data_IF_521809616573
#
_entry.id   IF_521809616573
#
_cell.length_a   1.000
_cell.length_b   1.000
_cell.length_c   1.000
_cell.angle_alpha   90.00
_cell.angle_beta   90.00
_cell.angle_gamma   90.00
#
_symmetry.space_group_name_H-M   'P 1'
#
loop_
_entity.id
_entity.type
_entity.pdbx_description
1 polymer ?
#
# COMPACT_ATOMS: atom_id res chain seq x y z
N UNK A 1 -5.75 18.80 -0.26
CA UNK A 1 -5.68 19.22 1.37
C UNK A 1 -5.04 17.54 2.04
N UNK A 2 -3.88 18.07 2.75
CA UNK A 2 -3.18 17.06 3.30
C UNK A 2 -3.12 17.01 5.20
N UNK A 3 -3.52 15.78 5.46
CA UNK A 3 -3.70 15.55 6.89
C UNK A 3 -2.67 15.67 7.55
N UNK A 4 -2.32 16.29 8.26
CA UNK A 4 -1.31 16.16 9.19
C UNK A 4 -1.45 15.13 10.46
N UNK A 5 0.12 14.39 9.82
CA UNK A 5 0.30 13.49 10.80
C UNK A 5 1.82 13.53 11.51
N UNK A 6 2.11 14.41 12.38
CA UNK A 6 3.04 14.83 12.88
C UNK A 6 3.96 13.86 13.51
N UNK A 7 3.76 12.64 14.37
CA UNK A 7 4.17 11.84 15.20
C UNK A 7 4.62 10.71 13.58
N UNK A 8 4.28 10.68 12.95
CA UNK A 8 4.74 9.84 11.46
C UNK A 8 5.33 10.43 10.82
N UNK A 9 5.35 11.97 10.56
CA UNK A 9 6.43 12.74 10.37
C UNK A 9 7.94 12.20 11.20
N UNK A 10 7.96 12.99 12.32
CA UNK A 10 8.89 12.75 13.32
C UNK A 10 9.39 11.16 13.38
N UNK A 11 8.65 10.09 13.45
CA UNK A 11 9.33 8.82 13.08
C UNK A 11 10.33 8.71 11.70
N UNK A 12 9.34 9.07 10.66
CA UNK A 12 10.40 9.26 9.07
C UNK A 12 11.82 10.08 9.80
N UNK A 13 11.18 11.31 10.17
CA UNK A 13 12.37 12.32 10.05
C UNK A 13 14.01 11.30 11.57
N UNK A 14 13.45 11.02 12.21
CA UNK A 14 14.05 10.33 13.11
C UNK A 14 15.13 9.24 12.52
N UNK A 15 14.09 8.70 11.30
CA UNK A 15 14.75 7.26 11.07
C UNK A 15 15.83 7.49 10.09
N UNK A 16 15.80 8.97 9.17
CA UNK A 16 17.11 9.43 8.52
C UNK A 16 18.02 9.97 9.45
N UNK A 17 17.95 10.20 10.00
CA UNK A 17 18.82 10.77 11.23
C UNK A 17 19.58 10.46 11.51
N UNK A 18 19.11 8.99 11.78
CA UNK A 18 19.33 7.79 12.33
C UNK A 18 20.59 7.23 11.26
N UNK A 19 20.79 7.61 10.20
CA UNK A 19 21.42 7.06 8.82
C UNK A 19 20.48 5.61 8.27
N UNK A 20 19.10 5.24 8.70
CA UNK A 20 18.44 4.39 8.07
C UNK A 20 17.57 4.76 6.86
N UNK A 21 17.18 4.18 5.99
CA UNK A 21 15.92 4.18 5.08
C UNK A 21 14.67 3.54 5.30
N UNK A 22 14.25 4.64 5.78
CA UNK A 22 12.25 4.49 5.99
C UNK A 22 11.81 3.95 4.54
N UNK A 23 10.85 2.83 4.71
CA UNK A 23 10.21 2.23 3.58
C UNK A 23 8.49 2.13 4.13
N UNK A 24 8.03 3.51 3.63
CA UNK A 24 6.17 3.31 3.90
C UNK A 24 5.30 2.71 3.06
N UNK A 25 4.89 1.40 4.09
CA UNK A 25 3.88 0.78 3.56
C UNK A 25 2.50 0.82 4.21
N UNK A 26 1.72 0.70 2.94
CA UNK A 26 -0.20 0.85 2.94
C UNK A 26 -0.53 0.70 1.85
N UNK A 27 -1.98 0.34 1.97
CA UNK A 27 -2.99 0.18 1.19
C UNK A 27 -2.84 1.37 0.15
N UNK A 28 -3.67 0.96 -1.19
CA UNK A 28 -4.48 2.07 -1.48
C UNK A 28 -5.12 3.36 -1.07
N UNK A 29 -4.56 4.53 -0.98
CA UNK A 29 -5.59 5.40 -0.25
C UNK A 29 -4.55 5.66 1.01
N UNK A 30 -3.95 5.16 2.12
CA UNK A 30 -3.38 5.25 3.40
C UNK A 30 -2.66 6.73 3.63
N UNK A 31 -2.54 7.49 2.54
CA UNK A 31 -2.10 8.74 2.29
C UNK A 31 -0.36 8.48 2.27
N UNK A 32 0.20 7.81 1.64
CA UNK A 32 1.85 6.90 1.35
C UNK A 32 2.12 8.84 0.81
N UNK A 33 1.71 9.12 -0.32
CA UNK A 33 2.25 10.15 -0.73
C UNK A 33 2.19 11.66 -0.49
N UNK A 34 0.54 11.68 0.26
CA UNK A 34 0.74 13.00 1.01
C UNK A 34 1.82 13.32 2.04
N UNK A 35 1.81 11.57 2.42
CA UNK A 35 2.85 12.10 3.70
C UNK A 35 4.84 12.16 2.96
N UNK A 36 4.71 11.73 1.55
CA UNK A 36 6.00 11.95 1.34
C UNK A 36 6.26 13.77 0.74
N UNK A 37 4.89 14.05 -0.02
CA UNK A 37 5.10 15.61 -0.08
C UNK A 37 4.84 16.61 0.67
N UNK A 38 4.32 15.75 2.27
CA UNK A 38 4.60 16.75 3.09
C UNK A 38 6.18 16.41 3.88
N UNK A 39 6.96 15.20 3.62
CA UNK A 39 8.23 15.49 4.15
C UNK A 39 9.15 16.28 2.97
N UNK A 40 8.54 16.11 1.62
CA UNK A 40 9.76 17.44 0.98
C UNK A 40 9.78 18.36 1.46
N UNK A 41 8.12 18.90 2.01
CA UNK A 41 7.83 20.59 2.26
C UNK A 41 8.84 20.78 3.46
N UNK A 42 8.65 19.82 4.38
CA UNK A 42 9.74 19.81 6.16
C UNK A 42 10.93 19.44 5.55
N UNK A 43 11.83 18.76 4.76
CA UNK A 43 12.65 18.99 4.70
C UNK A 43 13.19 19.93 3.87
N UNK A 44 13.02 20.73 2.64
CA UNK A 44 13.25 21.66 2.41
C UNK A 44 13.49 20.94 0.49
N UNK A 45 12.84 22.34 -0.61
CA UNK A 45 12.62 21.80 -1.55
C UNK A 45 14.48 21.79 -2.26
N UNK A 46 15.41 22.50 -1.48
CA UNK A 46 16.95 22.67 -2.09
C UNK A 46 17.59 21.08 -1.68
N UNK A 47 17.25 20.30 -1.19
CA UNK A 47 17.46 19.27 -0.28
C UNK A 47 17.13 17.84 -0.50
N UNK A 48 15.69 18.09 -0.70
CA UNK A 48 15.06 16.93 -1.23
C UNK A 48 14.03 16.98 -2.62
N UNK A 49 13.68 16.08 -3.05
CA UNK A 49 13.19 15.75 -4.50
C UNK A 49 12.15 14.33 -4.09
N UNK A 50 10.50 14.69 -4.11
CA UNK A 50 10.01 13.51 -4.29
C UNK A 50 9.84 13.05 -5.94
N UNK A 51 9.88 11.94 -6.04
CA UNK A 51 10.00 11.05 -7.27
C UNK A 51 8.56 10.11 -7.22
N UNK A 52 8.04 10.55 -8.55
CA UNK A 52 6.52 9.27 -8.62
C UNK A 52 7.04 8.55 -9.64
N UNK A 53 7.82 7.09 -9.12
CA UNK A 53 8.53 5.86 -10.05
C UNK A 53 7.49 5.43 -10.69
N UNK A 54 5.87 4.90 -10.08
CA UNK A 54 5.03 4.87 -10.89
C UNK A 54 4.92 5.37 -12.10
N UNK A 55 4.95 6.76 -12.01
CA UNK A 55 4.89 7.44 -13.55
C UNK A 55 5.98 7.35 -14.42
N UNK A 56 7.01 7.26 -13.82
CA UNK A 56 8.42 7.71 -14.90
C UNK A 56 8.63 6.39 -15.23
N UNK A 57 8.56 4.87 -14.56
CA UNK A 57 9.37 3.66 -15.01
C UNK A 57 8.28 2.70 -16.41
N UNK A 58 8.38 3.74 -17.22
CA UNK A 58 7.82 3.45 -18.84
C UNK A 58 9.07 2.77 -19.37
N UNK A 59 10.47 2.89 -19.93
CA UNK A 59 11.73 2.67 -20.19
C UNK A 59 12.86 3.05 -19.20
N UNK A 60 14.06 2.48 -19.70
CA UNK A 60 14.97 2.96 -17.91
C UNK A 60 15.33 4.38 -18.84
N UNK A 61 15.27 4.48 -19.76
CA UNK A 61 15.83 5.59 -20.65
C UNK A 61 14.62 7.11 -20.36
N UNK A 62 13.80 6.80 -20.53
CA UNK A 62 12.91 7.54 -19.96
C UNK A 62 12.40 8.19 -18.44
N UNK A 63 12.73 6.80 -17.99
CA UNK A 63 12.77 7.35 -16.81
C UNK A 63 13.61 7.82 -16.09
N UNK A 64 14.79 7.78 -16.49
CA UNK A 64 16.34 8.42 -16.24
C UNK A 64 15.99 9.30 -16.61
N UNK A 65 15.39 10.12 -17.94
CA UNK A 65 15.49 11.13 -18.60
C UNK A 65 14.88 12.15 -17.53
N UNK A 66 13.34 11.83 -17.42
CA UNK A 66 12.24 12.34 -16.55
C UNK A 66 12.53 12.63 -14.82
N UNK A 67 13.59 11.80 -14.57
CA UNK A 67 13.91 12.16 -13.08
C UNK A 67 14.96 12.90 -13.34
N UNK A 68 15.67 13.03 -14.00
CA UNK A 68 17.11 13.86 -13.94
C UNK A 68 16.47 15.49 -14.70
N UNK A 69 15.46 15.76 -15.58
CA UNK A 69 14.77 17.15 -15.84
C UNK A 69 13.87 17.49 -14.83
N UNK A 70 13.41 16.52 -13.82
CA UNK A 70 12.55 17.05 -12.98
C UNK A 70 13.25 17.29 -11.47
N UNK A 71 14.97 16.58 -11.67
CA UNK A 71 15.44 16.91 -9.99
C UNK A 71 15.88 18.45 -10.03
N UNK A 72 15.88 18.81 -8.68
CA UNK A 72 16.12 19.98 -7.97
C UNK A 72 17.76 19.98 -8.34
N UNK A 73 18.38 18.37 -7.50
CA UNK A 73 19.39 18.11 -6.99
C UNK A 73 20.31 18.22 -8.46
N UNK A 74 21.27 18.49 -7.92
CA UNK A 74 22.60 18.02 -9.02
C UNK A 74 23.34 16.77 -9.46
N UNK A 75 23.88 16.68 -10.35
CA UNK A 75 24.28 15.28 -10.61
C UNK A 75 25.86 15.18 -9.96
N UNK A 76 26.36 14.51 -9.56
CA UNK A 76 27.75 14.69 -8.92
C UNK A 76 29.15 14.99 -9.96
N UNK A 77 28.76 14.22 -11.41
CA UNK A 77 29.70 13.99 -12.56
C UNK A 77 29.43 14.74 -13.42
N UNK A 78 28.77 15.71 -13.78
CA UNK A 78 28.35 16.59 -14.33
C UNK A 78 27.11 16.08 -15.41
N UNK A 79 26.73 16.69 -16.22
CA UNK A 79 25.16 16.56 -16.51
C UNK A 79 25.18 14.87 -17.71
N UNK A 80 24.08 14.37 -17.16
CA UNK A 80 23.49 13.06 -17.32
C UNK A 80 24.07 12.57 -18.97
N UNK A 81 24.79 12.51 -19.61
CA UNK A 81 25.02 11.86 -20.92
C UNK A 81 23.41 10.95 -21.97
N UNK A 82 23.19 10.76 -22.74
CA UNK A 82 22.34 10.06 -23.21
C UNK A 82 23.11 8.38 -23.48
N UNK A 83 22.16 7.88 -22.74
CA UNK A 83 22.52 6.00 -22.56
C UNK A 83 22.76 5.66 -23.78
N UNK A 84 23.31 4.27 -24.16
CA UNK A 84 23.65 4.19 -25.13
C UNK A 84 22.40 2.82 -25.14
N UNK A 85 21.93 2.11 -24.05
CA UNK A 85 20.91 1.00 -23.83
C UNK A 85 20.47 1.53 -22.96
N UNK A 86 19.63 0.20 -22.64
CA UNK A 86 18.33 0.04 -21.60
C UNK A 86 19.16 -0.33 -20.23
N UNK A 87 20.09 -1.09 -20.28
CA UNK A 87 21.45 -1.16 -18.96
C UNK A 87 21.82 -0.13 -18.58
N UNK A 88 23.06 0.80 -19.64
CA UNK A 88 23.21 1.69 -19.10
C UNK A 88 22.57 2.94 -18.50
N UNK A 89 20.85 3.16 -19.34
CA UNK A 89 20.23 3.85 -18.48
C UNK A 89 20.08 3.66 -17.12
N UNK A 90 19.50 2.27 -17.06
CA UNK A 90 19.16 2.07 -15.37
C UNK A 90 20.55 2.31 -14.95
N UNK A 91 21.83 1.62 -14.97
CA UNK A 91 23.06 1.45 -13.93
C UNK A 91 23.29 3.13 -14.21
N UNK A 92 23.19 4.43 -15.10
CA UNK A 92 23.05 5.57 -15.10
C UNK A 92 22.18 6.21 -13.91
N UNK A 93 20.85 6.15 -13.87
CA UNK A 93 19.97 6.18 -12.58
C UNK A 93 20.24 5.90 -11.57
N UNK A 94 21.01 5.13 -11.37
CA UNK A 94 21.47 4.34 -9.65
C UNK A 94 22.58 5.11 -9.83
N UNK A 95 23.55 5.32 -10.54
CA UNK A 95 24.28 6.56 -10.40
C UNK A 95 24.03 7.82 -9.79
N UNK A 96 23.06 8.64 -10.69
CA UNK A 96 22.32 9.79 -10.27
C UNK A 96 21.37 9.40 -8.79
N UNK A 97 20.86 9.03 -8.74
CA UNK A 97 20.33 8.20 -7.27
C UNK A 97 21.29 8.45 -5.80
N UNK A 98 22.49 8.01 -6.32
CA UNK A 98 23.67 7.45 -5.53
C UNK A 98 24.68 9.16 -5.14
N UNK A 99 24.86 9.33 -6.19
CA UNK A 99 25.83 10.29 -6.68
C UNK A 99 25.02 11.64 -6.55
N UNK A 100 23.39 11.90 -6.30
CA UNK A 100 23.41 13.61 -6.32
C UNK A 100 23.87 14.44 -5.36
N UNK A 101 24.07 15.69 -5.67
CA UNK A 101 24.50 16.48 -4.66
C UNK A 101 23.56 17.91 -4.26
N UNK A 102 23.74 18.60 -3.10
CA UNK A 102 22.46 19.80 -2.73
C UNK A 102 23.71 21.02 -1.96
N UNK A 103 23.18 21.75 -2.38
CA UNK A 103 23.82 22.89 -1.56
C UNK A 103 23.32 23.14 -0.26
N UNK A 104 22.28 22.93 0.07
CA UNK A 104 21.65 22.85 1.59
C UNK A 104 21.91 21.78 2.32
N UNK A 105 22.58 20.80 1.99
CA UNK A 105 22.45 19.57 2.63
C UNK A 105 23.04 18.08 2.39
N UNK A 106 22.68 16.97 2.90
CA UNK A 106 22.40 15.83 2.35
C UNK A 106 21.21 15.48 1.41
N UNK A 107 21.62 15.07 0.25
CA UNK A 107 20.37 14.67 -0.99
C UNK A 107 19.59 13.72 -0.05
N UNK A 108 18.27 13.84 -0.03
CA UNK A 108 17.06 13.26 -0.12
C UNK A 108 16.44 12.97 -0.78
N UNK A 109 16.13 11.59 -1.47
CA UNK A 109 15.30 11.41 -2.58
C UNK A 109 13.90 10.42 -1.95
N UNK A 110 12.38 10.93 -2.15
CA UNK A 110 11.39 10.40 -1.78
C UNK A 110 10.37 9.53 -2.62
N UNK A 111 10.76 8.40 -2.84
CA UNK A 111 10.79 7.65 -3.73
C UNK A 111 9.15 6.74 -3.82
N UNK A 112 7.99 7.26 -4.62
CA UNK A 112 6.54 7.03 -4.78
C UNK A 112 6.78 5.41 -5.81
N UNK A 113 6.16 4.30 -4.88
CA UNK A 113 6.07 3.49 -5.60
C UNK A 113 7.37 2.75 -6.46
N UNK A 114 8.37 2.72 -5.73
CA UNK A 114 9.74 2.02 -5.87
C UNK A 114 10.05 0.73 -6.14
N UNK A 115 8.49 -0.02 -6.42
CA UNK A 115 8.67 -1.48 -6.57
C UNK A 115 8.66 -1.47 -8.28
N UNK A 116 7.82 -0.34 -8.98
CA UNK A 116 7.41 -0.34 -10.30
C UNK A 116 8.71 -0.05 -10.96
N UNK A 117 9.94 0.04 -10.91
CA UNK A 117 11.38 -0.31 -11.29
C UNK A 117 10.89 -1.26 -11.90
N UNK A 118 10.39 -2.36 -11.46
CA UNK A 118 10.14 -3.80 -12.00
C UNK A 118 9.74 -4.09 -13.05
N UNK A 119 9.08 -3.14 -13.65
CA UNK A 119 8.71 -3.25 -15.18
C UNK A 119 9.91 -3.00 -16.21
N UNK A 120 10.96 -2.60 -15.51
CA UNK A 120 12.60 -3.02 -16.36
C UNK A 120 12.82 -4.53 -16.66
N UNK A 121 12.48 -5.04 -15.93
CA UNK A 121 12.68 -6.72 -16.33
C UNK A 121 12.06 -7.09 -17.16
N UNK A 122 11.27 -6.49 -17.55
CA UNK A 122 10.81 -6.75 -19.51
C UNK A 122 12.23 -6.60 -20.57
N UNK A 123 13.14 -5.61 -20.03
CA UNK A 123 13.90 -5.34 -21.06
C UNK A 123 15.58 -5.70 -21.01
N UNK A 124 15.98 -6.68 -22.37
CA UNK A 124 17.31 -7.60 -22.36
C UNK A 124 18.24 -6.72 -21.53
N UNK A 125 18.71 -7.80 -20.96
CA UNK A 125 19.67 -7.53 -19.28
C UNK A 125 19.61 -6.75 -18.42
N UNK A 126 17.96 -6.66 -18.20
CA UNK A 126 17.63 -6.62 -16.94
C UNK A 126 16.63 -7.82 -15.95
N UNK A 127 17.50 -8.26 -15.03
CA UNK A 127 16.42 -9.12 -14.48
C UNK A 127 16.70 -9.34 -13.06
N UNK A 128 16.74 -8.65 -12.15
CA UNK A 128 17.08 -8.51 -10.83
C UNK A 128 17.09 -6.53 -10.40
N UNK A 129 15.98 -5.69 -11.07
CA UNK A 129 16.36 -4.42 -11.14
C UNK A 129 16.19 -3.74 -9.78
N UNK A 130 14.83 -4.67 -9.02
CA UNK A 130 14.43 -4.46 -7.92
C UNK A 130 15.45 -4.55 -6.89
N UNK A 131 16.25 -5.43 -6.82
CA UNK A 131 17.00 -6.27 -5.81
C UNK A 131 18.57 -5.45 -5.89
N UNK A 132 18.87 -5.48 -7.71
CA UNK A 132 20.43 -4.32 -8.00
C UNK A 132 20.14 -2.52 -7.39
N UNK A 133 18.41 -2.02 -7.22
CA UNK A 133 18.27 -1.05 -6.61
C UNK A 133 18.49 -1.42 -5.32
N UNK A 134 17.65 -2.11 -4.55
CA UNK A 134 18.24 -2.27 -3.21
C UNK A 134 19.52 -2.31 -2.67
N UNK A 135 20.38 -3.33 -3.12
CA UNK A 135 21.55 -3.33 -3.15
C UNK A 135 22.39 -1.78 -2.80
N UNK A 136 21.89 -1.33 -4.28
CA UNK A 136 22.59 0.04 -4.15
C UNK A 136 22.30 1.27 -3.07
N UNK A 137 21.37 1.53 -2.70
CA UNK A 137 20.47 2.21 -1.77
C UNK A 137 21.19 1.70 -0.70
N UNK A 138 20.87 1.00 -0.12
CA UNK A 138 21.92 0.24 1.16
C UNK A 138 23.32 0.68 1.24
N UNK A 139 24.12 0.73 0.29
CA UNK A 139 25.70 1.59 0.43
C UNK A 139 25.67 2.86 0.20
N UNK A 140 24.58 3.43 -0.38
CA UNK A 140 25.04 5.12 -0.97
C UNK A 140 24.54 6.08 0.11
N UNK A 141 25.34 7.15 0.21
CA UNK A 141 25.81 8.25 1.19
C UNK A 141 24.76 8.92 0.80
N UNK A 142 23.68 9.17 -0.26
CA UNK A 142 22.43 9.46 -0.42
C UNK A 142 20.95 9.19 0.83
N UNK A 143 20.32 9.75 0.73
CA UNK A 143 19.40 9.17 1.79
C UNK A 143 17.79 9.36 0.42
N UNK A 144 17.25 8.36 1.27
CA UNK A 144 16.35 7.95 1.18
C UNK A 144 14.94 7.58 1.75
N UNK A 145 13.75 7.67 1.33
CA UNK A 145 12.18 7.25 1.77
C UNK A 145 11.84 6.46 0.85
N UNK A 146 11.48 5.42 1.03
CA UNK A 146 10.66 4.13 -0.39
C UNK A 146 9.14 4.32 0.42
N UNK A 147 8.55 4.05 -0.62
CA UNK A 147 6.95 3.95 -0.05
C UNK A 147 6.28 2.66 -1.15
N UNK A 148 5.16 2.09 -1.20
CA UNK A 148 4.88 1.03 -1.85
C UNK A 148 3.54 0.60 -1.08
N UNK A 149 2.69 0.87 -2.15
CA UNK A 149 1.24 -0.28 -2.36
C UNK A 149 1.58 -1.57 -1.60
N UNK A 150 2.48 -2.17 -2.09
CA UNK A 150 2.42 -3.48 -1.89
C UNK A 150 3.22 -4.09 -0.86
N UNK A 151 2.69 -4.23 0.15
CA UNK A 151 2.83 -4.94 1.56
C UNK A 151 3.94 -5.80 1.36
N UNK A 152 3.58 -7.26 0.79
CA UNK A 152 3.98 -8.83 0.83
C UNK A 152 5.35 -8.74 0.09
N UNK A 153 4.91 -7.97 -0.95
CA UNK A 153 6.14 -7.69 -1.94
C UNK A 153 7.47 -6.96 -1.29
N UNK A 154 7.32 -6.13 -0.48
CA UNK A 154 8.39 -5.31 0.37
C UNK A 154 9.15 -6.06 1.29
N UNK A 155 8.18 -6.61 1.92
CA UNK A 155 8.22 -7.75 3.06
C UNK A 155 9.04 -8.82 2.59
N UNK A 156 9.28 -9.60 1.12
CA UNK A 156 9.67 -10.20 0.76
C UNK A 156 11.40 -9.57 0.23
N UNK A 157 10.93 -8.56 -0.48
CA UNK A 157 12.39 -8.30 -1.16
C UNK A 157 13.33 -7.66 -0.14
N UNK A 158 12.83 -7.09 0.98
CA UNK A 158 13.53 -6.66 2.17
C UNK A 158 14.06 -7.66 2.81
N UNK A 159 13.42 -9.03 3.02
CA UNK A 159 14.24 -10.66 3.95
C UNK A 159 15.26 -10.35 4.20
N UNK A 160 16.26 -9.94 3.26
CA UNK A 160 17.98 -10.27 3.10
C UNK A 160 18.52 -8.78 2.91
N UNK A 161 17.87 -8.12 2.87
CA UNK A 161 18.46 -6.89 3.04
C UNK A 161 19.20 -6.36 4.04
N UNK A 162 20.19 -5.62 4.18
CA UNK A 162 20.95 -5.22 5.29
C UNK A 162 20.25 -3.72 5.89
N UNK A 163 20.36 -4.48 7.42
CA UNK A 163 19.61 -3.53 8.45
C UNK A 163 18.92 -2.04 8.57
N UNK A 164 20.03 -1.42 7.22
CA UNK A 164 19.67 0.14 7.06
C UNK A 164 17.98 0.45 6.72
N UNK A 165 17.00 -0.59 6.27
CA UNK A 165 15.80 -0.35 5.62
C UNK A 165 14.95 -0.46 7.03
N UNK A 166 14.44 0.43 7.26
CA UNK A 166 13.33 0.65 8.71
C UNK A 166 11.87 0.65 7.46
N UNK A 167 10.92 -0.55 8.20
CA UNK A 167 9.88 -0.39 7.76
C UNK A 167 8.97 -0.31 8.52
N UNK A 168 7.99 0.77 7.84
CA UNK A 168 6.79 1.61 8.91
C UNK A 168 5.74 1.94 7.89
N UNK A 169 4.71 0.66 8.59
CA UNK A 169 3.61 0.95 8.38
C UNK A 169 2.79 2.03 8.60
N UNK A 170 2.14 2.52 7.40
CA UNK A 170 1.53 3.99 7.73
C UNK A 170 -0.02 3.29 8.64
N UNK A 171 -0.64 4.03 9.57
CA UNK A 171 -1.83 3.49 10.22
C UNK A 171 -2.83 4.23 9.95
N UNK A 172 -3.95 3.58 9.99
CA UNK A 172 -4.79 3.93 9.62
C UNK A 172 -5.17 5.35 10.41
N UNK A 173 -6.05 6.11 10.02
CA UNK A 173 -6.52 6.72 10.56
C UNK A 173 -7.76 6.65 12.01
N UNK A 174 -6.99 7.74 13.30
CA UNK A 174 -7.95 7.34 14.35
C UNK A 174 -9.32 8.13 14.40
N UNK A 175 -10.01 8.32 15.68
CA UNK A 175 -11.11 9.12 15.45
C UNK A 175 -10.95 10.64 15.76
N UNK A 176 -9.90 10.95 16.51
CA UNK A 176 -9.06 12.33 16.47
C UNK A 176 -8.82 12.89 15.30
N UNK A 177 -7.84 12.00 14.52
CA UNK A 177 -7.54 12.61 12.75
C UNK A 177 -8.82 12.85 12.14
N UNK A 178 -9.61 11.91 12.42
CA UNK A 178 -10.50 11.94 11.24
C UNK A 178 -11.25 13.23 12.07
N UNK A 179 -11.69 13.50 13.13
CA UNK A 179 -12.30 14.76 13.84
C UNK A 179 -11.62 15.62 12.73
N UNK A 180 -10.22 16.02 13.38
CA UNK A 180 -9.47 17.31 12.81
C UNK A 180 -9.57 17.57 11.49
N UNK A 181 -9.93 16.38 10.59
CA UNK A 181 -10.42 16.59 9.32
C UNK A 181 -11.98 16.53 8.67
N UNK A 182 -12.74 16.08 9.62
CA UNK A 182 -14.24 16.69 9.44
C UNK A 182 -14.45 18.20 9.79
N UNK A 183 -13.75 18.70 10.79
CA UNK A 183 -13.65 20.17 10.88
C UNK A 183 -13.72 21.04 9.61
N UNK A 184 -12.85 20.66 8.74
CA UNK A 184 -12.98 21.31 7.10
C UNK A 184 -13.91 21.14 6.40
N UNK A 185 -15.22 20.03 6.57
CA UNK A 185 -15.78 19.93 5.72
C UNK A 185 -17.14 19.76 6.45
N UNK A 186 -17.46 20.29 7.66
CA UNK A 186 -18.81 20.15 8.33
C UNK A 186 -18.98 21.13 9.31
N UNK A 187 -18.13 22.14 9.87
CA UNK A 187 -17.95 23.43 10.46
C UNK A 187 -19.36 24.05 10.10
N UNK A 188 -19.74 24.38 11.41
CA UNK A 188 -21.06 25.32 11.82
C UNK A 188 -22.27 24.35 11.40
N UNK A 189 -22.65 23.08 11.09
CA UNK A 189 -23.45 22.26 11.57
C UNK A 189 -23.67 21.99 12.86
N UNK A 190 -25.18 21.06 12.67
CA UNK A 190 -25.79 20.89 14.22
C UNK A 190 -25.44 19.84 14.97
N UNK A 191 -24.61 18.56 14.05
CA UNK A 191 -24.22 17.50 14.04
C UNK A 191 -22.56 17.54 13.58
N UNK A 192 -22.22 18.06 14.98
CA UNK A 192 -20.42 18.76 14.61
C UNK A 192 -19.25 17.40 13.96
N UNK A 193 -18.37 17.77 13.86
CA UNK A 193 -16.76 16.78 13.82
C UNK A 193 -16.91 15.98 15.18
N UNK A 194 -17.17 15.92 15.46
CA UNK A 194 -17.05 14.91 16.78
C UNK A 194 -17.86 13.72 16.86
N UNK A 195 -19.37 14.46 16.85
CA UNK A 195 -20.55 13.33 16.70
C UNK A 195 -19.91 12.19 15.45
N UNK A 196 -19.46 13.35 14.35
CA UNK A 196 -19.11 12.21 13.20
C UNK A 196 -18.27 11.41 12.67
N UNK A 197 -17.26 12.00 13.32
CA UNK A 197 -15.83 11.06 13.53
C UNK A 197 -15.79 9.67 14.06
N UNK A 198 -16.50 8.99 14.46
CA UNK A 198 -16.29 7.90 15.07
C UNK A 198 -16.95 7.33 13.86
N UNK A 199 -18.32 7.35 13.43
CA UNK A 199 -19.22 6.86 12.88
C UNK A 199 -18.35 6.86 11.26
N UNK A 200 -17.68 7.56 10.49
CA UNK A 200 -16.89 8.03 8.84
C UNK A 200 -15.61 6.48 9.77
N UNK A 201 -15.22 7.03 10.86
CA UNK A 201 -13.68 6.56 11.37
C UNK A 201 -13.90 4.64 10.81
N UNK A 202 -15.23 4.31 11.26
CA UNK A 202 -15.92 3.22 11.53
C UNK A 202 -16.26 2.53 10.17
N UNK A 203 -16.97 3.14 9.33
CA UNK A 203 -17.32 2.84 7.93
C UNK A 203 -16.47 2.66 7.14
N UNK A 204 -15.26 4.16 7.34
CA UNK A 204 -14.08 3.73 6.16
C UNK A 204 -12.79 3.14 6.73
N UNK A 205 -12.99 2.59 7.70
CA UNK A 205 -11.35 1.76 8.25
C UNK A 205 -10.44 2.73 8.54
N UNK A 206 -10.62 3.66 9.06
CA UNK A 206 -9.51 5.02 8.78
C UNK A 206 -8.61 4.75 7.69
N UNK A 207 -9.31 5.06 6.44
CA UNK A 207 -9.07 5.23 5.30
C UNK A 207 -8.86 6.50 4.93
N UNK A 208 -7.27 7.05 5.02
CA UNK A 208 -7.89 8.50 4.99
C UNK A 208 -8.10 9.22 3.55
N UNK A 209 -8.12 8.52 2.25
CA UNK A 209 -8.67 9.18 0.70
C UNK A 209 -10.49 8.45 1.18
N UNK A 210 -10.70 7.47 1.67
CA UNK A 210 -12.07 7.39 1.97
C UNK A 210 -12.72 8.06 2.79
N UNK A 211 -12.12 8.42 3.76
CA UNK A 211 -12.59 9.57 5.04
C UNK A 211 -12.84 11.13 4.40
N UNK A 212 -11.81 11.21 3.12
CA UNK A 212 -12.14 12.31 2.55
C UNK A 212 -13.18 12.48 2.04
N UNK A 213 -13.48 11.58 0.86
CA UNK A 213 -14.42 11.19 0.07
C UNK A 213 -15.59 11.50 0.70
N UNK A 214 -16.24 10.68 1.85
CA UNK A 214 -17.30 10.75 2.69
C UNK A 214 -17.81 11.89 3.34
N UNK A 215 -16.65 12.87 4.02
CA UNK A 215 -16.91 13.96 4.83
C UNK A 215 -16.87 15.13 3.60
N UNK A 216 -16.07 14.95 2.46
CA UNK A 216 -16.60 15.81 1.05
C UNK A 216 -18.00 15.97 0.92
N UNK A 217 -18.65 14.44 0.78
CA UNK A 217 -20.14 14.20 1.12
C UNK A 217 -21.34 14.42 1.69
N UNK A 218 -20.53 14.59 2.64
CA UNK A 218 -21.20 15.17 3.79
C UNK A 218 -21.64 16.31 4.04
N UNK A 219 -20.66 16.78 3.63
CA UNK A 219 -20.08 18.52 3.57
C UNK A 219 -21.15 19.23 2.07
N UNK A 220 -20.99 18.40 1.38
CA UNK A 220 -22.21 18.55 0.19
C UNK A 220 -23.69 18.55 0.42
N UNK A 221 -24.08 17.72 1.39
CA UNK A 221 -25.57 17.22 1.10
C UNK A 221 -26.25 18.15 2.61
N UNK A 222 -26.11 19.41 2.59
CA UNK A 222 -26.99 20.26 3.85
C UNK A 222 -27.18 19.89 5.10
N UNK A 223 -28.46 20.36 5.41
CA UNK A 223 -28.76 19.70 6.81
C UNK A 223 -28.60 17.85 7.32
N UNK A 224 -28.84 17.05 6.45
CA UNK A 224 -28.84 15.48 6.10
C UNK A 224 -27.64 15.00 6.23
N UNK A 225 -26.93 15.09 7.80
CA UNK A 225 -25.84 14.26 7.98
C UNK A 225 -25.67 13.01 8.43
N UNK A 226 -26.53 12.33 7.44
CA UNK A 226 -25.97 10.78 7.64
C UNK A 226 -24.96 9.65 6.90
N UNK A 227 -23.22 9.24 7.55
CA UNK A 227 -22.67 8.90 6.98
C UNK A 227 -22.93 7.72 6.12
N UNK A 228 -24.12 6.84 6.98
CA UNK A 228 -24.58 5.68 5.65
C UNK A 228 -25.29 6.38 4.41
N UNK A 229 -26.16 6.68 4.36
CA UNK A 229 -26.32 7.73 3.22
C UNK A 229 -25.34 8.36 2.34
N UNK A 230 -24.36 9.25 2.79
CA UNK A 230 -22.96 9.91 2.22
C UNK A 230 -22.42 8.51 1.74
N UNK A 231 -21.96 7.12 2.44
CA UNK A 231 -21.44 6.43 1.73
C UNK A 231 -21.76 5.65 0.56
N UNK A 232 -23.33 5.42 0.60
CA UNK A 232 -24.41 4.87 -0.43
C UNK A 232 -23.70 6.00 -1.71
N UNK A 233 -23.85 7.13 -1.40
CA UNK A 233 -24.36 8.11 -2.92
C UNK A 233 -22.61 8.08 -3.16
N UNK A 234 -21.32 7.94 -1.88
CA UNK A 234 -20.16 7.96 -2.92
C UNK A 234 -19.34 6.58 -3.45
N UNK A 235 -20.05 5.44 -3.08
CA UNK A 235 -20.32 3.67 -3.66
C UNK A 235 -21.31 4.00 -5.27
N UNK A 236 -22.18 4.86 -5.36
CA UNK A 236 -22.99 4.58 -6.55
C UNK A 236 -22.13 4.49 -7.60
N UNK A 237 -22.56 4.03 -9.00
CA UNK A 237 -21.69 4.00 -9.86
C UNK A 237 -20.98 5.40 -10.59
N UNK A 238 -21.29 6.47 -10.04
CA UNK A 238 -20.42 7.77 -10.77
C UNK A 238 -19.63 8.30 -9.37
N UNK A 239 -20.25 7.11 -8.04
CA UNK A 239 -19.58 8.02 -6.86
C UNK A 239 -17.55 8.16 -7.04
N UNK A 240 -17.57 9.24 -6.46
CA UNK A 240 -16.29 9.28 -6.48
C UNK A 240 -15.53 7.77 -5.39
N UNK A 241 -16.09 7.09 -4.50
CA UNK A 241 -15.02 5.89 -3.79
C UNK A 241 -15.51 4.58 -4.87
N UNK A 242 -16.49 4.86 -5.76
CA UNK A 242 -16.51 4.00 -7.33
C UNK A 242 -15.81 3.82 -7.84
N UNK A 243 -15.34 5.19 -8.09
CA UNK A 243 -14.01 4.91 -8.94
C UNK A 243 -12.37 5.16 -8.28
N UNK A 244 -12.65 4.97 -7.31
CA UNK A 244 -11.33 4.50 -6.74
C UNK A 244 -10.92 3.50 -6.37
N UNK A 245 -12.10 2.70 -6.07
CA UNK A 245 -12.28 1.16 -5.63
C UNK A 245 -12.02 0.66 -7.08
N UNK A 246 -12.50 1.11 -7.94
CA UNK A 246 -12.05 0.57 -9.31
C UNK A 246 -10.61 0.77 -9.60
N UNK A 247 -10.27 1.75 -9.87
CA UNK A 247 -8.81 2.45 -9.80
C UNK A 247 -8.15 1.06 -9.16
N UNK A 248 -8.20 1.10 -7.68
CA UNK A 248 -7.33 -0.20 -7.18
C UNK A 248 -7.55 -1.11 -7.37
N UNK A 249 -8.47 -2.02 -7.54
CA UNK A 249 -8.91 -3.18 -7.76
C UNK A 249 -8.30 -3.15 -9.18
N UNK A 250 -9.09 -2.94 -10.57
CA UNK A 250 -8.17 -2.99 -11.74
C UNK A 250 -6.58 -2.96 -11.76
N UNK A 251 -5.82 -1.66 -10.83
CA UNK A 251 -4.11 -1.41 -11.04
C UNK A 251 -3.39 -2.51 -10.37
N UNK A 252 -4.52 -3.53 -9.08
CA UNK A 252 -3.75 -4.53 -8.55
C UNK A 252 -4.07 -6.30 -9.41
N UNK A 253 -5.15 -5.97 -10.18
CA UNK A 253 -5.52 -7.37 -11.37
C UNK A 253 -4.56 -6.87 -12.61
N UNK A 254 -4.32 -5.48 -12.94
CA UNK A 254 -3.61 -5.59 -13.64
C UNK A 254 -2.28 -6.24 -14.51
N UNK A 255 -2.20 -7.02 -15.33
CA UNK A 255 -1.32 -8.32 -15.81
C UNK A 255 -1.29 -9.31 -15.12
N UNK A 256 -2.05 -9.62 -14.41
CA UNK A 256 -2.53 -10.90 -13.88
C UNK A 256 -2.62 -12.15 -14.64
N UNK A 257 -1.73 -13.14 -14.43
CA UNK A 257 -2.07 -13.85 -15.51
C UNK A 257 -3.60 -14.83 -14.54
N UNK A 258 -4.20 -15.23 -15.50
CA UNK A 258 -5.59 -16.29 -15.27
C UNK A 258 -6.80 -15.04 -14.52
N UNK A 259 -6.90 -13.89 -14.94
CA UNK A 259 -7.53 -12.92 -14.47
C UNK A 259 -9.10 -13.24 -14.33
N UNK A 260 -9.40 -13.99 -14.75
CA UNK A 260 -10.99 -14.53 -14.41
C UNK A 260 -11.06 -15.79 -13.18
N UNK A 261 -9.60 -16.34 -13.20
CA UNK A 261 -10.08 -16.91 -11.82
C UNK A 261 -9.89 -16.25 -10.78
N UNK A 262 -9.01 -15.51 -10.45
CA UNK A 262 -8.76 -14.03 -9.60
C UNK A 262 -10.01 -13.61 -9.41
N UNK A 263 -10.43 -13.15 -10.17
CA UNK A 263 -12.21 -12.34 -10.07
C UNK A 263 -13.13 -13.07 -9.59
N UNK A 264 -13.06 -14.93 -10.02
CA UNK A 264 -14.05 -15.64 -9.32
C UNK A 264 -13.56 -15.51 -7.69
N UNK A 265 -12.57 -16.18 -7.14
CA UNK A 265 -11.79 -15.95 -5.92
C UNK A 265 -12.70 -14.95 -5.50
N UNK A 266 -12.20 -13.59 -5.98
CA UNK A 266 -12.31 -12.43 -5.20
C UNK A 266 -14.12 -12.58 -5.04
N UNK A 267 -14.85 -12.32 -6.24
CA UNK A 267 -16.23 -13.00 -6.30
C UNK A 267 -16.99 -13.72 -5.18
N UNK A 268 -15.88 -15.22 -4.76
CA UNK A 268 -16.54 -15.81 -3.67
C UNK A 268 -16.41 -15.32 -2.34
N UNK A 269 -15.64 -14.62 -1.94
CA UNK A 269 -14.84 -14.23 -0.82
C UNK A 269 -15.82 -12.82 -0.51
N UNK A 270 -16.28 -12.24 -1.70
CA UNK A 270 -17.27 -10.58 -1.57
C UNK A 270 -18.24 -11.11 -0.93
N UNK A 271 -18.86 -12.65 -0.98
CA UNK A 271 -20.08 -13.12 -0.97
C UNK A 271 -20.04 -13.57 0.47
N UNK A 272 -19.03 -14.11 0.66
CA UNK A 272 -18.70 -14.92 2.00
C UNK A 272 -17.15 -14.70 2.48
N UNK A 273 -16.69 -14.13 3.81
CA UNK A 273 -15.41 -14.11 4.22
C UNK A 273 -15.41 -14.39 5.16
N UNK A 274 -14.76 -15.11 6.36
CA UNK A 274 -13.07 -15.88 5.78
C UNK A 274 -13.43 -17.19 5.39
N UNK A 275 -13.08 -17.43 4.62
CA UNK A 275 -13.01 -19.06 3.90
C UNK A 275 -11.79 -19.60 3.85
N UNK A 276 -11.51 -20.83 3.48
CA UNK A 276 -10.33 -21.54 4.04
C UNK A 276 -10.31 -22.07 1.93
N UNK A 277 -8.93 -22.51 2.30
CA UNK A 277 -8.42 -22.60 0.59
C UNK A 277 -9.11 -23.77 0.05
N UNK A 278 -9.82 -24.94 0.96
CA UNK A 278 -10.97 -26.31 0.30
C UNK A 278 -12.20 -25.96 0.02
N UNK A 279 -12.75 -24.69 0.86
CA UNK A 279 -14.14 -24.21 0.58
C UNK A 279 -14.00 -23.10 -0.71
N UNK A 280 -13.02 -22.67 -0.89
CA UNK A 280 -12.86 -21.66 -2.18
C UNK A 280 -12.69 -22.38 -3.66
N UNK A 281 -11.93 -23.76 -3.17
CA UNK A 281 -11.52 -24.23 -4.43
C UNK A 281 -12.74 -24.95 -4.58
N UNK A 282 -13.34 -25.83 -4.02
CA UNK A 282 -14.57 -26.33 -4.21
C UNK A 282 -16.09 -25.20 -5.51
N UNK A 283 -15.77 -24.20 -4.74
CA UNK A 283 -16.80 -22.99 -5.04
C UNK A 283 -16.30 -22.34 -6.39
N UNK A 284 -15.04 -22.68 -6.30
CA UNK A 284 -14.49 -22.16 -7.73
C UNK A 284 -13.85 -23.04 -8.99
N UNK A 285 -14.76 -24.48 -8.84
CA UNK A 285 -14.66 -25.64 -9.28
C UNK A 285 -13.24 -25.65 -9.90
N UNK A 286 -12.18 -25.79 -8.65
CA UNK A 286 -10.59 -25.98 -9.52
C UNK A 286 -9.78 -27.10 -8.22
N UNK A 287 -8.63 -27.63 -8.41
CA UNK A 287 -8.32 -27.81 -7.50
C UNK A 287 -7.41 -27.05 -6.87
N UNK A 288 -7.42 -27.95 -5.51
CA UNK A 288 -6.24 -27.05 -3.86
C UNK A 288 -5.35 -26.30 -4.73
N UNK A 289 -4.57 -27.03 -5.54
CA UNK A 289 -3.36 -26.11 -6.15
C UNK A 289 -3.39 -24.89 -7.09
N UNK A 290 -3.77 -25.32 -7.65
CA UNK A 290 -4.24 -24.36 -8.92
C UNK A 290 -5.15 -23.03 -7.94
N UNK A 291 -5.83 -23.66 -6.86
CA UNK A 291 -6.17 -22.32 -6.51
C UNK A 291 -5.71 -21.64 -5.54
N UNK A 292 -4.53 -22.00 -5.01
CA UNK A 292 -3.55 -21.80 -3.86
C UNK A 292 -2.56 -21.20 -4.54
N UNK A 293 -2.53 -21.07 -6.30
CA UNK A 293 -1.28 -19.89 -6.92
C UNK A 293 -2.01 -18.89 -6.77
N UNK A 294 -3.73 -18.92 -7.14
CA UNK A 294 -3.79 -17.85 -7.40
C UNK A 294 -4.55 -17.26 -6.43
N UNK A 295 -4.16 -18.11 -4.80
CA UNK A 295 -4.17 -16.83 -3.75
C UNK A 295 -3.22 -16.48 -3.34
N UNK A 296 -2.19 -17.22 -3.24
CA UNK A 296 -0.93 -16.83 -3.01
C UNK A 296 -0.12 -15.41 -3.76
N UNK A 297 -0.95 -15.36 -5.22
CA UNK A 297 -0.68 -14.07 -5.88
C UNK A 297 -2.03 -13.32 -5.61
N UNK A 298 -2.98 -12.90 -4.99
CA UNK A 298 -3.64 -12.25 -4.58
C UNK A 298 -3.23 -11.60 -2.92
N UNK A 299 -2.35 -12.22 -2.55
CA UNK A 299 -1.80 -11.80 -1.00
C UNK A 299 -0.71 -11.25 -1.55
N UNK A 300 -0.41 -11.63 -2.89
CA UNK A 300 1.42 -10.68 -2.96
C UNK A 300 0.75 -9.46 -3.47
N UNK A 301 -0.54 -8.97 -4.29
CA UNK A 301 -0.80 -7.25 -4.44
C UNK A 301 -1.74 -6.89 -3.33
N UNK A 302 -1.75 -7.51 -2.21
CA UNK A 302 -2.47 -7.35 -0.93
C UNK A 302 -3.98 -7.14 -1.49
N UNK A 303 -4.84 -7.66 -1.83
CA UNK A 303 -5.79 -7.92 -2.28
C UNK A 303 -6.71 -9.05 -0.75
N UNK A 304 -5.93 -9.60 -0.36
CA UNK A 304 -6.63 -10.94 0.04
C UNK A 304 -5.04 -11.24 1.01
N UNK A 305 -5.81 -11.29 2.77
CA UNK A 305 -4.93 -11.94 3.46
C UNK A 305 -5.62 -13.09 4.25
N UNK A 306 -4.25 -14.00 4.48
CA UNK A 306 -4.78 -15.33 5.14
C UNK A 306 -4.04 -14.98 6.65
N UNK A 307 -5.21 -15.14 7.95
CA UNK A 307 -5.45 -15.24 9.09
C UNK A 307 -5.70 -16.63 9.51
N UNK A 308 -4.93 -17.42 9.86
CA UNK A 308 -5.70 -18.60 10.47
C UNK A 308 -5.73 -19.80 9.53
N UNK A 309 -5.21 -19.76 8.08
CA UNK A 309 -5.80 -20.69 7.30
C UNK A 309 -7.16 -20.55 6.56
N UNK A 310 -7.26 -18.74 7.08
CA UNK A 310 -8.97 -18.78 6.48
C UNK A 310 -8.37 -16.96 5.34
N UNK A 311 -8.57 -17.05 4.50
CA UNK A 311 -8.80 -16.01 3.29
C UNK A 311 -10.13 -15.14 3.42
N UNK A 312 -9.37 -13.70 3.31
CA UNK A 312 -10.58 -12.57 3.44
C UNK A 312 -9.84 -11.42 2.69
N UNK A 313 -10.60 -10.53 2.41
CA UNK A 313 -10.80 -9.22 1.78
C UNK A 313 -9.34 -8.48 2.75
N UNK A 314 -8.34 -7.55 2.56
CA UNK A 314 -7.56 -7.01 2.85
C UNK A 314 -8.18 -5.62 3.61
N UNK A 315 -8.99 -5.06 2.26
CA UNK A 315 -9.97 -3.90 2.33
C UNK A 315 -11.22 -4.10 2.54
N UNK A 316 -12.33 -3.58 3.42
CA UNK A 316 -13.03 -4.02 3.77
C UNK A 316 -14.38 -3.19 2.45
N UNK A 317 -13.55 -2.34 2.24
CA UNK A 317 -14.31 -1.04 1.17
C UNK A 317 -14.65 -1.62 -0.43
N UNK A 318 -12.75 -2.15 -0.67
CA UNK A 318 -12.88 -2.74 -2.02
C UNK A 318 -13.96 -4.16 -1.71
N UNK A 319 -13.92 -5.22 -0.43
CA UNK A 319 -15.04 -6.45 -0.68
C UNK A 319 -16.17 -5.60 -0.63
N UNK A 320 -16.90 -4.61 -0.49
CA UNK A 320 -18.25 -3.69 -0.41
C UNK A 320 -18.39 -3.41 -2.25
N UNK A 321 -17.04 -3.03 -2.59
CA UNK A 321 -17.15 -2.80 -4.00
C UNK A 321 -17.14 -3.99 -4.98
N UNK A 322 -16.56 -5.32 -4.76
CA UNK A 322 -16.79 -6.31 -5.19
C UNK A 322 -18.17 -6.79 -5.57
N UNK A 323 -18.61 -6.80 -4.09
CA UNK A 323 -19.96 -7.15 -3.99
C UNK A 323 -21.04 -6.74 -4.70
N UNK A 324 -21.10 -5.59 -5.03
CA UNK A 324 -22.17 -4.50 -5.53
C UNK A 324 -21.45 -4.67 -7.32
N UNK A 325 -20.38 -4.72 -7.22
CA UNK A 325 -19.98 -4.73 -8.88
C UNK A 325 -18.88 -5.49 -9.86
N UNK A 326 -18.70 -6.39 -8.83
CA UNK A 326 -18.52 -7.67 -9.21
C UNK A 326 -19.09 -8.67 -10.28
N UNK A 327 -20.44 -8.47 -10.66
CA UNK A 327 -21.53 -9.16 -11.11
C UNK A 327 -21.17 -8.53 -12.77
N UNK A 328 -21.98 -9.40 -13.68
CA UNK A 328 -22.09 -8.44 -15.07
C UNK A 328 -23.55 -7.40 -14.95
N UNK A 329 -23.84 -7.11 -14.44
CA UNK A 329 -25.42 -6.40 -14.35
C UNK A 329 -24.90 -5.39 -13.27
N UNK A 330 -24.83 -4.23 -13.68
CA UNK A 330 -24.54 -2.89 -12.49
C UNK A 330 -25.48 -2.69 -11.14
N UNK A 331 -25.50 -2.31 -10.17
CA UNK A 331 -26.26 -2.33 -9.17
C UNK A 331 -27.16 -1.31 -8.99
N UNK A 332 -29.07 -1.59 -8.72
CA UNK A 332 -29.56 -0.13 -8.46
C UNK A 332 -29.69 -0.03 -7.20
N UNK A 333 -30.22 1.44 -7.50
CA UNK A 333 -30.54 2.03 -6.06
C UNK A 333 -30.72 1.34 -4.67
N UNK A 334 -31.63 0.70 -5.13
CA UNK A 334 -32.47 -0.53 -3.81
C UNK A 334 -31.56 -1.39 -3.25
N UNK A 335 -30.40 -2.14 -4.34
CA UNK A 335 -29.29 -2.98 -3.95
C UNK A 335 -28.34 -2.16 -2.85
N UNK A 336 -27.68 -0.73 -3.90
CA UNK A 336 -26.39 0.10 -2.73
C UNK A 336 -27.05 -0.20 -1.61
N UNK A 337 -28.31 0.62 -1.43
CA UNK A 337 -28.63 0.90 -0.05
C UNK A 337 -28.74 -0.23 0.60
N UNK A 338 -29.09 -1.29 0.15
CA UNK A 338 -29.50 -2.51 0.82
C UNK A 338 -27.73 -2.84 1.54
N UNK A 339 -26.98 -2.99 0.62
CA UNK A 339 -25.28 -3.65 0.36
C UNK A 339 -24.75 -2.63 1.63
N UNK A 340 -24.94 -0.93 1.78
CA UNK A 340 -24.56 -0.22 2.06
C UNK A 340 -24.90 -0.62 3.34
N UNK A 341 -25.83 -0.42 4.27
CA UNK A 341 -26.98 -0.64 5.15
C UNK A 341 -26.07 -1.77 5.84
N UNK A 342 -26.38 -2.79 5.17
CA UNK A 342 -25.76 -4.47 5.60
C UNK A 342 -24.22 -4.27 6.26
N UNK A 343 -23.33 -3.52 5.23
CA UNK A 343 -22.05 -3.15 5.88
C UNK A 343 -21.92 -2.15 6.99
N UNK A 344 -22.74 -0.97 7.08
CA UNK A 344 -22.75 -0.19 8.31
C UNK A 344 -23.39 -0.95 9.47
N UNK A 345 -24.06 -2.15 9.81
CA UNK A 345 -24.49 -2.21 10.70
C UNK A 345 -23.35 -2.76 11.24
N UNK A 346 -22.55 -4.01 10.35
CA UNK A 346 -21.60 -4.80 10.87
C UNK A 346 -20.48 -4.06 11.52
N UNK A 347 -20.31 -2.71 11.37
CA UNK A 347 -19.16 -1.69 11.23
C UNK A 347 -19.60 -0.78 12.42
N UNK A 348 -21.25 -0.14 12.22
CA UNK A 348 -21.21 0.81 13.27
C UNK A 348 -21.66 -0.03 14.82
N UNK A 349 -22.67 -1.12 14.53
CA UNK A 349 -22.60 -2.12 16.39
C UNK A 349 -20.88 -1.76 17.10
N UNK A 350 -21.56 -1.78 18.52
CA UNK A 350 -20.85 -1.88 19.37
C UNK A 350 -19.93 -2.94 19.28
N UNK A 351 -18.33 -2.84 19.89
CA UNK A 351 -17.31 -3.95 19.54
C UNK A 351 -17.47 -5.17 20.71
N UNK A 352 -18.73 -5.38 21.27
CA UNK A 352 -19.61 -5.96 22.50
C UNK A 352 -19.96 -7.72 21.50
N UNK A 353 -19.85 -7.68 20.83
CA UNK A 353 -20.81 -9.29 20.31
C UNK A 353 -19.92 -9.11 19.47
N UNK A 354 -18.96 -9.24 18.90
CA UNK A 354 -17.51 -9.59 18.16
C UNK A 354 -16.64 -10.78 18.92
N UNK A 355 -16.31 -11.66 18.53
CA UNK A 355 -15.84 -12.51 19.15
C UNK A 355 -14.11 -11.70 19.37
N UNK A 356 -13.36 -11.71 20.22
CA UNK A 356 -12.52 -11.01 20.14
C UNK A 356 -11.42 -11.65 18.98
N UNK A 357 -10.74 -11.27 18.08
CA UNK A 357 -9.93 -11.91 17.55
C UNK A 357 -8.35 -11.39 18.46
N UNK A 358 -7.99 -12.21 18.85
CA UNK A 358 -6.89 -12.29 19.69
C UNK A 358 -5.18 -11.42 19.08
N UNK A 359 -4.76 -10.29 19.82
CA UNK A 359 -4.03 -9.62 19.11
C UNK A 359 -2.87 -10.82 18.99
N UNK A 360 -2.23 -10.15 17.34
CA UNK A 360 -0.81 -11.15 17.04
C UNK A 360 0.27 -11.38 18.12
N UNK A 361 0.59 -12.82 18.37
CA UNK A 361 2.02 -12.57 19.41
C UNK A 361 2.79 -11.91 18.84
N UNK A 362 3.25 -11.07 19.96
CA UNK A 362 4.30 -10.05 19.41
C UNK A 362 5.40 -10.91 18.89
N UNK A 363 6.31 -10.46 17.77
CA UNK A 363 7.38 -11.13 17.45
C UNK A 363 8.59 -11.56 18.53
N UNK A 364 8.99 -13.25 19.34
CA UNK A 364 9.65 -13.48 20.29
C UNK A 364 10.93 -12.79 19.50
N UNK A 365 11.68 -11.92 20.58
CA UNK A 365 12.97 -11.89 20.83
C UNK A 365 13.73 -12.74 20.44
N UNK A 366 15.00 -12.37 19.43
CA UNK A 366 15.86 -13.66 18.76
C UNK A 366 16.85 -13.84 20.79
N UNK A 367 16.99 -15.61 19.92
CA UNK A 367 17.07 -16.04 21.87
C UNK A 367 18.64 -15.08 21.67
N UNK A 368 19.55 -15.72 23.24
CA UNK A 368 20.31 -14.98 23.80
C UNK A 368 21.64 -15.77 23.00
N UNK A 369 22.35 -15.65 22.75
CA UNK A 369 23.27 -16.19 21.92
C UNK A 369 24.62 -16.72 22.64
N UNK A 370 23.99 -17.33 23.93
CA UNK A 370 24.88 -18.07 25.22
C UNK A 370 24.78 -19.17 24.97
N UNK A 371 24.44 -20.06 24.82
CA UNK A 371 24.34 -21.92 24.69
C UNK A 371 23.91 -22.75 23.58
N UNK A 372 25.16 -23.15 23.36
CA UNK A 372 25.58 -24.00 22.06
C UNK A 372 25.61 -25.45 22.60
N UNK A 373 24.40 -26.47 22.16
CA UNK A 373 24.60 -27.50 22.54
C UNK A 373 25.22 -28.13 22.16
N UNK A 374 26.01 -29.31 22.61
CA UNK A 374 27.37 -30.42 22.88
C UNK A 374 26.23 -31.84 21.98
N UNK A 375 26.74 -32.02 20.68
CA UNK A 375 26.66 -33.24 20.09
C UNK A 375 25.56 -33.98 19.37
N UNK A 376 25.19 -34.02 18.78
CA UNK A 376 24.24 -35.34 17.67
C UNK A 376 24.53 -35.95 16.99
N UNK A 377 24.51 -37.00 16.10
CA UNK A 377 25.65 -38.10 15.70
C UNK A 377 25.03 -37.57 14.08
N UNK A 378 26.02 -38.02 12.91
CA UNK A 378 25.86 -38.36 11.73
C UNK A 378 24.88 -39.24 11.80
N UNK A 379 23.76 -39.20 10.48
CA UNK A 379 23.63 -40.68 10.08
C UNK A 379 23.35 -40.19 8.41
N UNK A 380 24.04 -40.83 7.52
CA UNK A 380 23.78 -41.75 6.29
C UNK A 380 22.79 -41.31 5.21
N UNK A 381 23.60 -41.10 4.06
CA UNK A 381 22.93 -40.93 3.01
C UNK A 381 22.45 -42.45 2.29
N UNK A 382 21.24 -42.48 2.41
CA UNK A 382 21.04 -43.43 0.97
C UNK A 382 20.40 -43.11 -0.25
N UNK A 383 21.45 -43.42 -1.03
CA UNK A 383 21.00 -43.59 -2.87
C UNK A 383 20.47 -44.64 -3.10
N UNK A 384 19.08 -44.93 -3.23
CA UNK A 384 18.50 -45.39 -4.29
C UNK A 384 18.18 -44.82 -5.25
N UNK A 385 18.64 -46.26 -6.73
CA UNK A 385 18.07 -46.15 -7.92
C UNK A 385 16.97 -45.31 -8.70
#
# INVERSE_FOLDING_TARGET
MIVERPSLERRVTTSLDAGRIPVLLGGCGSGRTSLLLRLEHVLGPGRSQYLDVAAAATTPERCLAAIVDASRLQPATGPVGVPADTREAFGRLLDFLDGATSTEGTPTFLLDEFLDVRTFENFPGLRHVQRDLVARLAVSPTRFVLASRFTSRVHRLLRDAPARFEVIHIPALDAAEVESMAHLFVSGRRNGAADLAPAVTALVGGSPAAAHILLTGLGSMGAATDPVAALAAAIAPDGALTARCRECYELRLHRARGYGALKGILGILADTEPLNLTEISHRLRRTPGSTKDYLSWLEDVDLVTMRGKRYAFTDPLLRLYVRLYGGPVPPGDSQIVGEVGAYARTRLLPAAAAPALAPAPAAAAPPDPGEAPEHAPRSGIIEID
#
